data_IF_019562126018
#
_entry.id   IF_019562126018
#
_cell.length_a   1.000
_cell.length_b   1.000
_cell.length_c   1.000
_cell.angle_alpha   90.00
_cell.angle_beta   90.00
_cell.angle_gamma   90.00
#
_symmetry.space_group_name_H-M   'P 1'
#
loop_
_entity.id
_entity.type
_entity.pdbx_description
1 polymer ?
#
# COMPACT_ATOMS: atom_id res chain seq x y z
N UNK A 1 -12.59 12.45 28.80
CA UNK A 1 -11.92 11.45 27.86
C UNK A 1 -12.78 11.60 26.04
N UNK A 2 -12.66 10.86 25.35
CA UNK A 2 -13.09 11.42 23.91
C UNK A 2 -14.24 10.01 23.97
N UNK A 3 -15.97 10.32 23.45
CA UNK A 3 -16.99 9.65 22.97
C UNK A 3 -16.61 8.97 21.99
N UNK A 4 -16.81 7.78 22.22
CA UNK A 4 -16.70 6.72 21.03
C UNK A 4 -17.87 6.24 20.34
N UNK A 5 -18.85 5.99 19.63
CA UNK A 5 -20.08 5.50 19.40
C UNK A 5 -19.55 3.52 19.64
N UNK A 6 -20.62 3.06 20.21
CA UNK A 6 -21.26 1.29 20.39
C UNK A 6 -21.21 1.24 18.88
N UNK A 7 -21.03 0.39 18.00
CA UNK A 7 -21.78 -0.31 16.45
C UNK A 7 -22.02 -1.84 16.85
N UNK A 8 -22.36 -2.98 16.22
CA UNK A 8 -22.72 -3.90 15.98
C UNK A 8 -21.51 -3.98 14.78
N UNK A 9 -20.67 -4.93 14.53
CA UNK A 9 -19.83 -5.03 13.35
C UNK A 9 -19.22 -7.02 13.77
N UNK A 10 -19.54 -7.09 12.35
CA UNK A 10 -18.91 -8.44 12.26
C UNK A 10 -17.71 -9.19 12.27
N UNK A 11 -16.59 -7.92 12.53
CA UNK A 11 -15.15 -7.75 13.21
C UNK A 11 -15.37 -8.16 14.58
N UNK A 12 -16.05 -8.37 15.08
CA UNK A 12 -15.89 -8.83 16.65
C UNK A 12 -16.33 -10.35 16.93
N UNK A 13 -15.69 -10.84 17.41
CA UNK A 13 -15.85 -12.46 18.26
C UNK A 13 -16.51 -12.27 19.40
N UNK A 14 -17.46 -12.80 19.79
CA UNK A 14 -18.32 -12.95 21.03
C UNK A 14 -17.47 -14.33 21.85
N UNK A 15 -16.98 -14.71 21.29
CA UNK A 15 -16.14 -16.03 22.15
C UNK A 15 -14.40 -15.65 22.34
N UNK A 16 -14.02 -14.30 21.79
CA UNK A 16 -12.65 -13.98 22.01
C UNK A 16 -12.97 -12.53 23.27
N UNK A 17 -11.66 -12.55 24.17
CA UNK A 17 -11.52 -11.91 25.03
C UNK A 17 -13.52 -11.19 25.76
N UNK A 18 -13.63 -10.06 26.05
CA UNK A 18 -15.14 -9.80 26.24
C UNK A 18 -16.43 -9.99 25.22
N UNK A 19 -15.94 -10.35 23.94
CA UNK A 19 -16.88 -9.85 22.82
C UNK A 19 -16.42 -8.61 22.24
N UNK A 20 -16.27 -7.38 22.96
CA UNK A 20 -16.16 -6.54 22.28
C UNK A 20 -14.72 -5.83 21.93
N UNK A 21 -14.69 -5.30 20.83
CA UNK A 21 -13.34 -4.92 20.14
C UNK A 21 -13.24 -3.55 19.92
N UNK A 22 -12.31 -3.30 20.14
CA UNK A 22 -11.83 -1.87 19.64
C UNK A 22 -11.46 -1.49 18.80
N UNK A 23 -12.01 -1.01 17.94
CA UNK A 23 -12.10 -0.50 16.05
C UNK A 23 -10.40 1.06 16.28
N UNK A 24 -9.38 0.05 16.12
CA UNK A 24 -7.82 2.15 15.91
C UNK A 24 -8.15 1.89 14.78
N UNK A 25 -8.24 3.29 14.62
CA UNK A 25 -8.07 4.23 13.53
C UNK A 25 -7.05 3.60 12.18
N UNK A 26 -6.18 2.66 12.36
CA UNK A 26 -5.33 1.77 11.30
C UNK A 26 -4.44 1.25 11.87
N UNK A 27 -4.69 0.06 13.07
CA UNK A 27 -4.19 -0.60 13.54
C UNK A 27 -3.63 -1.49 12.97
N UNK A 28 -4.44 -2.31 12.30
CA UNK A 28 -4.32 -3.79 11.29
C UNK A 28 -5.49 -3.79 10.04
N UNK A 29 -5.24 -4.94 9.74
CA UNK A 29 -6.45 -4.63 8.27
C UNK A 29 -7.95 -4.54 8.45
N UNK A 30 -8.46 -5.83 9.93
CA UNK A 30 -9.71 -5.76 9.95
C UNK A 30 -10.29 -4.11 10.94
N UNK A 31 -9.53 -3.51 11.39
CA UNK A 31 -10.00 -2.05 11.88
C UNK A 31 -9.89 -1.24 9.89
N UNK A 32 -9.38 -1.22 9.09
CA UNK A 32 -8.95 -0.46 7.71
C UNK A 32 -10.41 -1.15 7.59
N UNK A 33 -10.72 -2.40 7.11
CA UNK A 33 -12.38 -2.89 6.74
C UNK A 33 -13.15 -2.39 7.58
N UNK A 34 -13.54 -2.22 8.97
CA UNK A 34 -14.37 -1.79 9.59
C UNK A 34 -14.40 -0.88 9.47
N UNK A 35 -13.55 0.37 9.22
CA UNK A 35 -13.50 1.78 9.07
C UNK A 35 -14.22 2.21 7.98
N UNK A 36 -14.28 1.79 7.00
CA UNK A 36 -14.52 1.30 5.36
C UNK A 36 -16.23 1.08 5.50
N UNK A 37 -16.54 -0.23 6.07
CA UNK A 37 -17.53 -1.04 5.81
C UNK A 37 -18.71 0.46 6.95
N UNK A 38 -18.46 0.85 8.13
CA UNK A 38 -18.80 1.76 8.73
C UNK A 38 -18.96 3.35 8.87
N UNK A 39 -18.26 3.20 7.62
CA UNK A 39 -17.86 5.13 6.98
C UNK A 39 -16.91 6.04 8.58
N UNK A 40 -16.39 5.08 9.61
CA UNK A 40 -16.18 5.82 10.48
C UNK A 40 -14.99 6.70 9.81
N UNK A 41 -14.51 7.57 10.90
CA UNK A 41 -13.72 8.84 10.77
C UNK A 41 -12.55 8.58 11.36
N UNK A 42 -11.53 8.00 10.81
CA UNK A 42 -10.65 7.89 11.81
C UNK A 42 -9.26 8.91 11.84
N UNK A 43 -9.02 8.76 13.52
CA UNK A 43 -7.94 9.59 13.93
C UNK A 43 -6.71 9.62 13.71
N UNK A 44 -5.63 10.23 13.02
CA UNK A 44 -4.35 9.25 12.48
C UNK A 44 -3.19 10.59 13.81
N UNK A 45 -3.21 9.55 14.54
CA UNK A 45 -1.90 9.84 15.90
C UNK A 45 -0.38 9.63 15.30
N UNK A 46 -0.23 9.15 14.38
CA UNK A 46 1.10 8.97 14.19
C UNK A 46 1.86 9.67 13.21
N UNK A 47 2.68 9.86 13.01
CA UNK A 47 4.06 10.85 12.36
C UNK A 47 4.41 9.99 11.23
N UNK A 48 4.86 10.17 9.83
CA UNK A 48 5.35 9.29 8.77
C UNK A 48 7.13 8.66 9.50
N UNK A 49 7.96 9.38 10.44
CA UNK A 49 8.68 8.94 11.27
C UNK A 49 8.86 7.87 12.45
N UNK A 50 7.31 7.08 12.77
CA UNK A 50 6.60 6.29 13.38
C UNK A 50 6.49 6.80 14.95
N UNK A 51 6.70 8.48 15.03
CA UNK A 51 6.40 8.76 16.10
C UNK A 51 4.93 9.06 16.90
N UNK A 52 4.40 9.75 18.29
CA UNK A 52 2.76 10.17 18.04
C UNK A 52 2.68 11.32 18.22
N UNK A 53 2.21 11.91 16.84
CA UNK A 53 1.70 13.52 16.82
C UNK A 53 0.21 14.07 17.95
N UNK A 54 0.39 13.44 18.88
CA UNK A 54 -0.75 13.81 19.88
C UNK A 54 -0.66 14.22 21.38
N UNK A 55 -1.39 15.19 21.92
CA UNK A 55 -1.03 16.16 23.14
C UNK A 55 -0.66 14.90 24.30
N UNK A 56 0.54 15.07 24.95
CA UNK A 56 1.37 14.46 25.91
C UNK A 56 1.87 13.35 25.57
N UNK A 57 1.70 12.82 23.92
CA UNK A 57 3.28 11.92 23.49
C UNK A 57 4.22 11.96 23.14
N UNK A 58 3.98 13.21 22.29
CA UNK A 58 4.34 14.08 21.29
C UNK A 58 5.94 13.77 21.07
N UNK A 59 6.32 12.75 19.23
CA UNK A 59 7.61 12.54 19.69
C UNK A 59 8.37 11.46 20.06
N UNK A 60 7.09 10.78 20.77
CA UNK A 60 7.20 9.72 21.65
C UNK A 60 7.44 8.72 20.47
N UNK A 61 7.91 7.34 20.66
CA UNK A 61 7.88 6.09 20.00
C UNK A 61 7.05 5.22 20.41
N UNK A 62 6.54 4.45 20.03
CA UNK A 62 5.45 3.35 19.92
C UNK A 62 5.20 2.58 21.62
N UNK A 63 6.55 1.95 21.59
CA UNK A 63 7.06 1.07 22.94
C UNK A 63 6.80 1.88 23.88
N UNK A 64 7.24 3.40 23.81
CA UNK A 64 7.72 4.22 24.86
C UNK A 64 5.88 4.62 25.49
N UNK A 65 5.80 5.13 24.22
CA UNK A 65 4.06 5.79 24.46
C UNK A 65 2.63 4.58 25.09
N UNK A 66 3.17 3.55 24.49
CA UNK A 66 2.16 2.18 25.32
C UNK A 66 2.97 1.92 26.86
N UNK A 67 3.57 2.25 26.97
CA UNK A 67 4.05 1.68 28.94
C UNK A 67 3.79 3.20 29.04
N UNK A 68 3.70 4.21 28.90
CA UNK A 68 3.58 5.59 29.64
C UNK A 68 1.70 5.58 30.08
N UNK A 69 1.01 5.27 28.45
CA UNK A 69 -0.48 4.94 28.75
C UNK A 69 -0.24 3.67 29.97
N UNK A 70 0.04 2.53 30.07
CA UNK A 70 -0.35 1.85 30.43
C UNK A 70 -0.28 2.41 31.76
N UNK A 71 0.50 2.80 32.50
CA UNK A 71 1.16 3.33 33.81
C UNK A 71 -0.36 4.61 34.16
N UNK A 72 -0.38 5.06 33.43
CA UNK A 72 -1.50 6.28 33.51
C UNK A 72 -2.83 5.97 33.66
N UNK A 73 -3.25 4.75 33.12
CA UNK A 73 -4.72 3.96 33.00
C UNK A 73 -4.56 2.86 34.27
N UNK A 74 -3.27 2.30 34.78
CA UNK A 74 -3.28 1.85 36.26
C UNK A 74 -3.20 2.64 37.02
N UNK A 75 -3.05 4.07 37.15
CA UNK A 75 -2.83 5.52 38.27
C UNK A 75 -4.73 5.54 38.42
N UNK A 76 -5.15 5.22 37.05
CA UNK A 76 -6.42 5.57 37.16
C UNK A 76 -7.63 4.51 37.51
N UNK A 77 -7.32 3.78 37.64
CA UNK A 77 -7.95 2.00 38.32
C UNK A 77 -8.72 1.82 36.79
N UNK A 78 -8.36 1.87 35.66
CA UNK A 78 -9.35 1.60 34.52
C UNK A 78 -8.66 0.47 34.17
N UNK A 79 -7.42 -0.57 34.24
CA UNK A 79 -7.23 -1.72 33.96
C UNK A 79 -8.06 -2.78 34.79
N UNK A 80 -8.73 -3.59 34.30
CA UNK A 80 -9.65 -4.68 34.58
C UNK A 80 -8.65 -5.97 34.61
N UNK A 81 -8.30 -6.52 33.88
CA UNK A 81 -7.26 -7.24 33.75
C UNK A 81 -5.85 -7.24 32.84
N UNK A 82 -4.86 -7.97 32.75
CA UNK A 82 -3.83 -8.13 32.05
C UNK A 82 -3.43 -9.12 32.24
N UNK A 83 -3.18 -9.67 30.59
CA UNK A 83 -2.54 -11.01 30.25
C UNK A 83 -1.34 -11.24 29.40
N UNK A 84 -0.41 -11.96 29.38
CA UNK A 84 0.35 -12.25 28.30
C UNK A 84 0.04 -13.17 27.15
N UNK A 85 0.08 -12.77 26.02
CA UNK A 85 -0.63 -13.56 24.44
C UNK A 85 0.78 -13.91 23.82
N UNK A 86 0.63 -14.43 23.26
CA UNK A 86 0.99 -14.88 21.64
C UNK A 86 0.36 -14.82 20.78
N UNK A 87 0.90 -14.06 19.67
CA UNK A 87 0.06 -14.15 18.25
C UNK A 87 1.27 -13.76 17.55
N UNK A 88 0.86 -13.57 15.85
CA UNK A 88 1.55 -13.71 15.17
C UNK A 88 1.98 -11.66 14.25
N UNK A 89 2.95 -10.97 14.58
CA UNK A 89 2.93 -9.70 14.15
C UNK A 89 3.85 -9.85 12.62
N UNK A 90 3.33 -8.48 12.17
CA UNK A 90 3.92 -8.68 10.66
C UNK A 90 5.01 -7.58 10.89
N UNK A 91 6.20 -8.05 10.42
CA UNK A 91 7.32 -7.38 9.96
C UNK A 91 7.86 -7.09 8.86
N UNK A 92 8.69 -5.83 8.78
CA UNK A 92 9.46 -5.53 7.65
C UNK A 92 10.94 -6.96 7.13
N UNK A 93 10.31 -7.31 6.03
CA UNK A 93 10.80 -8.90 5.26
C UNK A 93 12.34 -8.60 5.23
N UNK A 94 12.82 -7.08 5.02
CA UNK A 94 14.55 -7.12 5.01
C UNK A 94 15.67 -6.55 6.79
N UNK A 95 14.33 -5.58 7.57
CA UNK A 95 15.14 -5.26 8.77
C UNK A 95 14.17 -6.03 10.00
N UNK A 96 13.07 -6.62 10.02
CA UNK A 96 12.56 -7.23 10.96
C UNK A 96 11.57 -6.46 11.92
N UNK A 97 11.64 -4.49 11.66
CA UNK A 97 10.75 -4.57 12.73
C UNK A 97 9.39 -3.68 12.06
N UNK A 98 8.55 -4.74 13.23
CA UNK A 98 7.33 -4.09 12.91
C UNK A 98 6.64 -3.44 12.16
N UNK A 99 5.53 -3.56 11.25
CA UNK A 99 4.99 -2.86 10.32
C UNK A 99 3.98 -2.13 11.16
N UNK A 100 3.51 -0.57 10.52
CA UNK A 100 2.69 0.09 10.82
C UNK A 100 1.44 0.19 10.17
N UNK A 101 0.44 0.26 10.12
CA UNK A 101 -0.32 1.07 8.82
C UNK A 101 -0.49 1.99 9.07
N UNK A 102 -0.60 3.19 7.71
CA UNK A 102 -0.79 4.57 7.52
C UNK A 102 -1.87 4.73 6.65
N UNK A 103 -2.24 5.96 6.39
CA UNK A 103 -3.18 6.40 5.45
C UNK A 103 -2.51 7.38 4.60
N UNK A 104 -1.65 6.82 3.55
CA UNK A 104 -0.76 7.59 2.62
C UNK A 104 -0.99 7.29 1.26
N UNK A 105 -0.93 8.35 0.41
CA UNK A 105 -1.21 8.81 -1.01
C UNK A 105 -0.18 7.46 -1.80
N UNK A 106 -0.40 6.58 -2.54
CA UNK A 106 0.73 5.80 -3.38
C UNK A 106 -0.19 5.40 -4.72
N UNK A 107 0.95 4.58 -5.43
CA UNK A 107 0.67 4.35 -6.39
C UNK A 107 0.39 2.80 -7.10
N UNK A 108 -0.73 2.43 -7.66
CA UNK A 108 -1.55 1.08 -7.37
C UNK A 108 -1.72 0.53 -8.80
N UNK A 109 -0.81 -0.37 -9.09
CA UNK A 109 -1.48 -1.32 -10.27
C UNK A 109 -2.56 -2.25 -9.72
N UNK A 110 -4.25 -1.83 -10.25
CA UNK A 110 -5.12 -2.62 -10.49
C UNK A 110 -5.35 -3.98 -11.12
N UNK A 111 -5.00 -4.87 -10.15
CA UNK A 111 -5.04 -6.20 -10.39
C UNK A 111 -6.39 -7.13 -10.23
N UNK A 112 -6.65 -6.69 -8.69
CA UNK A 112 -7.61 -7.14 -8.06
C UNK A 112 -9.17 -7.95 -9.10
N UNK A 113 -9.13 -7.09 -9.92
CA UNK A 113 -10.19 -7.15 -11.01
C UNK A 113 -9.65 -8.11 -12.61
N UNK A 114 -8.06 -9.10 -12.16
CA UNK A 114 -7.73 -9.51 -13.33
C UNK A 114 -7.42 -10.59 -12.95
N UNK A 115 -8.02 -10.89 -11.70
CA UNK A 115 -7.08 -12.46 -10.99
C UNK A 115 -7.38 -13.83 -12.00
N UNK A 116 -8.89 -13.76 -12.56
CA UNK A 116 -9.33 -14.54 -13.29
C UNK A 116 -8.46 -14.75 -14.87
N UNK A 117 -8.14 -13.60 -15.20
CA UNK A 117 -7.23 -13.42 -16.53
C UNK A 117 -5.71 -14.52 -15.61
N UNK A 118 -5.00 -13.60 -14.85
CA UNK A 118 -3.92 -13.96 -14.48
C UNK A 118 -3.59 -15.83 -14.13
N UNK A 119 -4.87 -16.45 -13.58
CA UNK A 119 -4.87 -17.64 -13.37
C UNK A 119 -4.94 -18.67 -14.70
N UNK A 120 -6.01 -17.80 -15.67
CA UNK A 120 -5.47 -17.82 -17.39
C UNK A 120 -4.94 -18.26 -17.61
N UNK A 121 -3.74 -17.28 -18.05
CA UNK A 121 -2.52 -16.90 -18.21
C UNK A 121 -1.35 -18.15 -17.55
N UNK A 122 -1.79 -18.00 -16.04
CA UNK A 122 -0.96 -19.35 -15.26
C UNK A 122 -1.31 -20.83 -15.66
N UNK A 123 -2.44 -21.02 -16.52
CA UNK A 123 -2.20 -22.59 -16.55
C UNK A 123 -1.81 -22.90 -18.03
N UNK A 124 -1.23 -21.74 -18.70
CA UNK A 124 -0.73 -21.95 -20.10
C UNK A 124 0.85 -21.83 -19.83
N UNK A 125 1.49 -22.01 -18.79
CA UNK A 125 2.89 -21.96 -18.27
C UNK A 125 3.13 -23.55 -17.44
N UNK A 126 3.80 -24.56 -18.26
CA UNK A 126 4.43 -25.70 -17.71
C UNK A 126 5.45 -25.45 -16.53
N UNK A 127 4.91 -25.93 -15.22
CA UNK A 127 5.12 -25.72 -13.96
C UNK A 127 5.85 -27.14 -13.84
N UNK A 128 6.68 -26.59 -13.56
CA UNK A 128 7.86 -27.60 -12.59
C UNK A 128 8.51 -27.20 -11.42
N UNK A 129 7.99 -27.80 -10.45
CA UNK A 129 6.93 -29.13 -10.35
C UNK A 129 5.75 -28.48 -10.75
N UNK A 130 5.00 -29.35 -10.61
CA UNK A 130 3.07 -29.14 -11.13
C UNK A 130 2.74 -28.79 -9.91
N UNK A 131 2.64 -29.21 -8.73
CA UNK A 131 2.41 -28.28 -8.05
C UNK A 131 2.48 -26.78 -7.54
N UNK A 132 3.32 -26.42 -8.06
CA UNK A 132 3.64 -24.98 -8.32
C UNK A 132 2.51 -24.10 -8.97
N UNK A 133 1.76 -24.41 -9.74
CA UNK A 133 0.64 -24.30 -10.68
C UNK A 133 -0.44 -23.87 -9.27
N UNK A 134 -0.65 -24.95 -8.48
CA UNK A 134 -1.52 -24.87 -7.46
C UNK A 134 -1.50 -23.43 -6.43
N UNK A 135 0.18 -23.44 -5.95
CA UNK A 135 0.50 -22.03 -4.86
C UNK A 135 0.19 -20.76 -5.77
N UNK A 136 0.38 -20.94 -7.10
CA UNK A 136 0.21 -19.49 -7.79
C UNK A 136 -1.02 -19.67 -8.15
N UNK A 137 -2.34 -20.38 -8.10
CA UNK A 137 -3.33 -20.36 -8.29
C UNK A 137 -3.91 -19.62 -6.87
N UNK A 138 -3.66 -20.27 -6.23
CA UNK A 138 -4.20 -19.98 -4.62
C UNK A 138 -3.55 -18.66 -4.02
N UNK A 139 -2.33 -18.29 -4.16
CA UNK A 139 -1.83 -16.99 -4.16
C UNK A 139 -3.37 -15.81 -5.07
N UNK A 140 -3.03 -15.91 -6.25
CA UNK A 140 -3.74 -14.67 -6.60
C UNK A 140 -5.27 -14.80 -6.70
N UNK A 141 -5.83 -16.13 -6.27
CA UNK A 141 -7.04 -16.22 -5.40
C UNK A 141 -6.98 -15.46 -3.63
N UNK A 142 -6.37 -15.06 -3.38
CA UNK A 142 -5.88 -14.59 -1.97
C UNK A 142 -5.29 -13.34 -2.21
N UNK A 143 -4.90 -13.10 -3.09
CA UNK A 143 -5.11 -11.11 -2.88
C UNK A 143 -5.95 -10.38 -2.33
N UNK A 144 -5.95 -9.97 -1.58
CA UNK A 144 -6.90 -8.85 -0.76
C UNK A 144 -6.76 -7.28 -1.36
N UNK A 145 -5.45 -7.01 -1.55
CA UNK A 145 -5.28 -5.60 -2.72
C UNK A 145 -4.74 -5.26 -3.64
N UNK A 146 -5.04 -4.19 -3.87
CA UNK A 146 -4.10 -4.17 -5.43
C UNK A 146 -2.81 -3.80 -5.22
N UNK A 147 -1.83 -3.69 -6.29
CA UNK A 147 -0.22 -3.68 -5.96
C UNK A 147 0.00 -2.70 -6.28
N UNK A 148 0.49 -2.18 -4.69
CA UNK A 148 1.13 -0.56 -4.47
C UNK A 148 2.46 -1.11 -5.08
N UNK A 149 2.91 -0.01 -5.82
CA UNK A 149 4.12 0.33 -6.85
C UNK A 149 5.15 1.31 -6.44
N UNK A 150 4.46 2.28 -5.70
CA UNK A 150 5.12 3.22 -5.26
C UNK A 150 6.48 2.76 -4.21
N UNK A 151 7.41 3.59 -3.94
CA UNK A 151 8.39 3.44 -2.64
C UNK A 151 8.85 4.75 -2.75
N UNK A 152 8.94 5.24 -1.15
CA UNK A 152 9.32 6.24 -0.63
C UNK A 152 11.40 5.96 -0.47
N UNK A 153 11.76 5.61 -1.17
CA UNK A 153 13.50 5.75 -1.00
C UNK A 153 14.06 6.55 -1.92
N UNK A 154 15.54 6.71 -2.07
CA UNK A 154 16.39 7.72 -2.90
C UNK A 154 16.79 6.76 -3.92
N UNK A 155 16.65 5.34 -4.03
CA UNK A 155 17.36 4.57 -4.83
C UNK A 155 16.11 3.88 -5.42
N UNK A 156 15.50 4.01 -6.99
CA UNK A 156 15.27 2.85 -7.73
C UNK A 156 14.71 4.01 -9.33
N UNK A 157 13.94 3.48 -9.76
CA UNK A 157 13.23 4.47 -11.33
C UNK A 157 12.56 5.34 -10.60
N UNK A 158 12.35 6.82 -11.34
CA UNK A 158 11.76 7.69 -10.88
C UNK A 158 10.06 7.19 -11.64
N UNK A 159 9.15 7.75 -11.01
CA UNK A 159 7.63 7.42 -11.25
C UNK A 159 7.85 8.79 -12.37
N UNK A 160 7.71 8.97 -13.46
CA UNK A 160 7.63 9.65 -14.35
C UNK A 160 6.40 10.59 -13.99
N UNK A 161 5.82 11.51 -13.30
CA UNK A 161 4.70 11.82 -12.83
C UNK A 161 4.31 13.42 -11.75
N UNK A 162 3.98 14.07 -12.23
CA UNK A 162 3.96 15.60 -11.54
C UNK A 162 2.69 15.65 -10.98
N UNK A 163 1.82 16.37 -9.97
CA UNK A 163 0.93 16.46 -9.36
C UNK A 163 0.76 18.35 -9.30
N UNK A 164 -0.36 18.61 -9.88
CA UNK A 164 -1.08 20.01 -9.67
C UNK A 164 -1.58 20.36 -7.97
N UNK A 165 -0.56 21.01 -7.63
CA UNK A 165 -1.10 21.34 -6.69
C UNK A 165 -2.64 22.46 -6.31
N UNK A 166 -2.73 22.85 -7.40
CA UNK A 166 -3.75 24.01 -8.00
C UNK A 166 -5.50 23.29 -8.32
N UNK A 167 -5.38 22.43 -9.03
CA UNK A 167 -6.16 21.85 -9.86
C UNK A 167 -5.88 20.23 -9.56
N UNK A 168 -4.99 19.79 -8.68
CA UNK A 168 -5.73 18.61 -7.54
C UNK A 168 -5.38 17.37 -9.11
N UNK A 169 -4.31 17.66 -10.26
CA UNK A 169 -4.73 16.96 -11.57
C UNK A 169 -3.31 16.09 -11.35
N UNK A 170 -3.10 15.08 -11.70
CA UNK A 170 -1.46 14.17 -12.03
C UNK A 170 -1.38 14.13 -13.23
N UNK A 171 -0.59 14.44 -13.88
CA UNK A 171 0.50 14.46 -15.16
C UNK A 171 1.17 13.98 -15.20
N UNK A 172 1.24 13.03 -16.24
CA UNK A 172 2.08 11.60 -16.53
C UNK A 172 3.10 12.11 -17.89
N UNK A 173 4.42 11.79 -17.57
CA UNK A 173 5.67 12.22 -18.69
C UNK A 173 4.84 11.54 -20.51
N UNK A 174 4.94 12.17 -21.17
CA UNK A 174 4.53 11.15 -22.67
C UNK A 174 5.62 10.60 -22.87
N UNK A 175 5.19 9.44 -24.05
CA UNK A 175 6.50 8.58 -24.24
C UNK A 175 7.84 9.10 -24.87
N UNK A 176 7.25 10.13 -25.64
CA UNK A 176 8.94 10.87 -26.22
C UNK A 176 9.59 11.21 -25.44
N UNK A 177 9.19 11.67 -24.26
CA UNK A 177 9.86 12.05 -22.90
C UNK A 177 10.78 11.42 -22.09
N UNK A 178 10.45 10.75 -22.61
CA UNK A 178 10.76 9.09 -21.62
C UNK A 178 12.42 8.74 -22.28
N UNK A 179 13.35 8.43 -21.69
CA UNK A 179 13.25 9.00 -19.72
C UNK A 179 13.57 9.79 -19.13
N UNK A 180 12.50 10.24 -18.27
CA UNK A 180 12.78 11.64 -17.55
C UNK A 180 12.86 11.56 -16.02
N UNK A 181 13.66 12.25 -15.30
CA UNK A 181 13.45 12.07 -13.95
C UNK A 181 12.48 13.69 -13.60
N UNK A 182 11.48 13.11 -13.15
CA UNK A 182 10.69 14.45 -12.26
C UNK A 182 11.08 15.33 -11.63
N UNK A 183 12.08 15.04 -10.78
CA UNK A 183 12.70 15.64 -9.72
C UNK A 183 13.93 16.96 -10.56
N UNK A 184 14.17 16.35 -11.83
CA UNK A 184 15.18 17.59 -12.66
C UNK A 184 14.63 18.36 -13.91
N UNK A 185 13.32 18.00 -14.12
CA UNK A 185 13.10 18.38 -14.92
C UNK A 185 11.16 19.07 -14.42
N UNK A 186 11.39 20.20 -14.69
CA UNK A 186 10.26 21.37 -14.35
C UNK A 186 9.11 21.34 -15.59
N UNK A 187 7.67 21.09 -15.29
CA UNK A 187 6.72 21.32 -15.94
C UNK A 187 5.55 22.07 -15.14
N UNK A 188 4.87 23.06 -16.16
CA UNK A 188 3.53 23.60 -15.72
C UNK A 188 2.29 22.93 -16.08
N UNK A 189 1.37 22.88 -15.64
CA UNK A 189 -0.10 22.57 -15.56
C UNK A 189 -0.80 22.95 -17.13
N UNK A 190 -1.02 22.23 -17.75
CA UNK A 190 -1.43 22.92 -18.96
C UNK A 190 -2.75 23.73 -18.57
N UNK A 191 -3.78 23.08 -17.97
CA UNK A 191 -4.96 24.14 -17.23
C UNK A 191 -4.64 25.26 -16.99
N UNK A 192 -3.96 25.52 -15.67
CA UNK A 192 -3.73 26.85 -14.95
C UNK A 192 -2.38 27.03 -14.80
N UNK A 193 -1.09 26.73 -15.74
CA UNK A 193 0.18 27.60 -15.98
C UNK A 193 0.64 27.29 -14.52
N UNK A 194 0.18 26.49 -13.37
CA UNK A 194 1.33 26.86 -12.44
C UNK A 194 2.52 25.91 -12.27
N UNK A 195 3.40 26.28 -12.02
CA UNK A 195 4.48 24.94 -11.51
C UNK A 195 3.93 23.89 -10.79
N UNK A 196 4.37 22.83 -11.41
CA UNK A 196 3.48 21.25 -10.89
C UNK A 196 4.73 20.37 -9.77
N UNK A 197 4.07 19.72 -9.04
CA UNK A 197 5.01 19.40 -7.76
C UNK A 197 5.54 17.81 -8.76
N UNK A 198 6.91 17.64 -8.72
CA UNK A 198 7.33 16.43 -8.90
C UNK A 198 6.93 15.25 -7.99
N UNK A 199 6.84 14.30 -8.66
CA UNK A 199 6.81 13.01 -7.87
C UNK A 199 8.24 12.56 -7.40
N UNK A 200 8.18 12.20 -6.09
CA UNK A 200 8.91 12.14 -5.28
C UNK A 200 9.24 10.20 -5.02
N UNK A 201 8.71 9.53 -5.46
CA UNK A 201 8.62 8.23 -5.07
C UNK A 201 9.18 7.52 -6.37
N UNK A 202 9.70 6.23 -6.11
CA UNK A 202 10.31 5.10 -7.08
C UNK A 202 9.45 4.15 -7.27
N UNK A 203 9.41 3.79 -8.44
CA UNK A 203 8.84 2.64 -8.73
C UNK A 203 9.59 1.16 -8.09
N UNK A 204 8.88 0.38 -7.12
CA UNK A 204 9.09 -0.71 -6.37
C UNK A 204 9.62 -1.66 -7.37
N UNK A 205 10.79 -2.38 -6.72
CA UNK A 205 12.05 -3.15 -7.77
C UNK A 205 11.26 -4.52 -8.20
N UNK A 206 10.20 -4.67 -7.75
CA UNK A 206 9.17 -6.04 -8.22
C UNK A 206 8.50 -5.30 -9.23
N UNK A 207 7.99 -4.30 -9.83
CA UNK A 207 7.60 -3.80 -10.69
C UNK A 207 8.30 -3.36 -11.90
N UNK A 208 9.65 -3.11 -11.29
CA UNK A 208 10.56 -2.91 -12.46
C UNK A 208 10.92 -4.10 -13.16
N UNK A 209 11.32 -5.06 -12.19
CA UNK A 209 11.06 -6.87 -12.26
C UNK A 209 10.69 -7.11 -13.12
N UNK A 210 9.34 -7.06 -13.15
CA UNK A 210 8.00 -7.60 -13.60
C UNK A 210 8.54 -7.26 -15.25
N UNK A 211 9.03 -6.20 -15.83
CA UNK A 211 9.41 -6.00 -17.39
C UNK A 211 10.66 -6.58 -17.67
N UNK A 212 11.23 -7.67 -17.10
CA UNK A 212 12.84 -8.25 -17.52
C UNK A 212 12.20 -8.60 -19.46
N UNK A 213 11.07 -9.38 -19.02
CA UNK A 213 11.07 -10.55 -20.37
C UNK A 213 11.45 -8.86 -21.11
N UNK A 214 10.22 -8.04 -21.31
CA UNK A 214 10.05 -7.01 -22.55
C UNK A 214 11.39 -6.12 -22.69
N UNK A 215 12.55 -5.95 -21.71
CA UNK A 215 13.67 -5.21 -21.39
C UNK A 215 14.33 -6.33 -22.75
N UNK A 216 14.68 -7.21 -22.13
CA UNK A 216 15.33 -8.42 -22.60
C UNK A 216 15.02 -8.72 -24.32
N UNK A 217 13.76 -9.01 -24.28
CA UNK A 217 13.12 -9.00 -26.06
C UNK A 217 13.84 -7.22 -26.77
N UNK A 218 13.37 -6.52 -26.18
CA UNK A 218 14.07 -5.21 -26.61
C UNK A 218 15.46 -5.11 -27.42
N UNK A 219 16.36 -6.14 -26.21
CA UNK A 219 17.66 -5.75 -26.29
C UNK A 219 17.94 -6.57 -27.10
N UNK A 220 17.26 -7.87 -27.48
CA UNK A 220 17.78 -8.70 -28.39
C UNK A 220 17.22 -8.15 -29.91
N UNK A 221 17.20 -6.96 -29.91
CA UNK A 221 16.58 -6.26 -31.29
C UNK A 221 15.25 -7.01 -32.11
N UNK A 222 14.18 -6.89 -31.04
CA UNK A 222 12.91 -7.93 -31.65
C UNK A 222 12.88 -9.15 -32.29
N UNK A 223 14.11 -9.62 -31.98
CA UNK A 223 13.79 -11.38 -32.44
C UNK A 223 13.25 -12.24 -31.69
N UNK A 224 12.84 -11.91 -30.73
CA UNK A 224 11.90 -12.43 -29.42
C UNK A 224 10.74 -11.70 -29.03
N UNK A 225 10.06 -12.59 -29.90
CA UNK A 225 8.19 -12.01 -30.04
C UNK A 225 7.46 -12.49 -28.81
N UNK A 226 7.32 -11.34 -27.97
CA UNK A 226 6.74 -11.51 -26.76
C UNK A 226 4.75 -11.21 -27.35
N UNK A 227 4.10 -12.42 -26.88
CA UNK A 227 2.99 -11.72 -27.48
C UNK A 227 2.01 -11.13 -26.78
N UNK A 228 2.43 -10.26 -25.79
CA UNK A 228 2.02 -8.87 -25.27
C UNK A 228 2.79 -7.81 -25.56
N UNK A 229 2.89 -7.94 -27.06
CA UNK A 229 2.90 -6.25 -27.56
C UNK A 229 1.64 -5.18 -27.06
N UNK A 230 2.36 -4.13 -26.86
CA UNK A 230 1.31 -3.26 -26.10
C UNK A 230 -0.02 -3.13 -26.78
N UNK A 231 -1.15 -3.27 -25.15
CA UNK A 231 -2.34 -3.45 -25.05
C UNK A 231 -3.13 -1.87 -25.83
N UNK A 232 -2.39 -1.09 -26.22
CA UNK A 232 -2.54 0.31 -26.50
C UNK A 232 -2.61 0.42 -27.77
N UNK A 233 -2.74 -0.62 -29.08
CA UNK A 233 -3.39 -0.69 -30.17
C UNK A 233 -4.44 -0.92 -30.60
N UNK A 234 -5.17 -1.34 -29.44
CA UNK A 234 -6.91 -1.16 -29.07
C UNK A 234 -7.43 -0.31 -29.09
N UNK A 235 -6.94 1.25 -28.87
CA UNK A 235 -7.32 2.26 -28.51
C UNK A 235 -7.55 3.62 -29.84
N UNK A 236 -6.48 3.61 -30.45
CA UNK A 236 -6.96 4.05 -31.73
C UNK A 236 -7.72 3.42 -32.90
N UNK A 237 -8.64 2.49 -32.65
CA UNK A 237 -10.20 3.30 -32.94
C UNK A 237 -11.06 4.09 -33.22
N UNK A 238 -10.58 5.11 -33.99
CA UNK A 238 -11.49 5.63 -34.57
C UNK A 238 -11.13 6.46 -35.87
#
# INVERSE_FOLDING_TARGET
>A
GHEVPIIADESADIEKGTGVLMVCSYGDKYDVDAIKRNKLQPRIIFSHNGTLNIKGYEGMKIKDARKKILKELEEKGLIIEQKQIEHAVNVHDKCGTEIEFLPVEQWFIKILDKKSELIKQGKKIKWHPEFMFKRYENWIKGLEWDWSISRDRHFGVPIPAWSCAKCRKIIIADEKELPVDPLQTKKKCPDCKSELEAEKQVFDTWMTSSLTPQIASSLAGGKIKIQYRRALERQTGN
#
